data_IF_338054706366
#
_entry.id   IF_338054706366
#
_cell.length_a   1.000
_cell.length_b   1.000
_cell.length_c   1.000
_cell.angle_alpha   90.00
_cell.angle_beta   90.00
_cell.angle_gamma   90.00
#
_symmetry.space_group_name_H-M   'P 1'
#
loop_
_entity.id
_entity.type
_entity.pdbx_description
1 polymer ?
#
# COMPACT_ATOMS: atom_id res chain seq x y z
N UNK A 1 3.27 6.19 25.18
CA UNK A 1 3.38 5.40 22.94
C UNK A 1 2.39 4.32 23.10
N UNK A 2 1.51 3.79 22.65
CA UNK A 2 0.69 2.97 22.45
C UNK A 2 1.78 1.48 22.29
N UNK A 3 1.62 0.64 22.92
CA UNK A 3 2.16 -0.53 22.55
C UNK A 3 1.64 -1.31 21.46
N UNK A 4 2.37 -2.28 20.38
CA UNK A 4 1.99 -3.19 19.79
C UNK A 4 0.76 -3.55 20.22
N UNK A 5 1.19 -4.50 21.31
CA UNK A 5 0.52 -5.55 21.71
C UNK A 5 -1.25 -5.16 22.38
N UNK A 6 -1.64 -3.59 22.52
CA UNK A 6 -2.56 -2.81 22.98
C UNK A 6 -3.06 -2.74 21.80
N UNK A 7 -2.40 -2.12 20.63
CA UNK A 7 -2.92 -1.90 19.44
C UNK A 7 -3.61 -2.80 18.50
N UNK A 8 -2.69 -4.06 18.86
CA UNK A 8 -3.44 -5.27 18.10
C UNK A 8 -4.82 -5.49 18.65
N UNK A 9 -5.08 -5.76 20.29
CA UNK A 9 -6.05 -5.74 20.92
C UNK A 9 -7.47 -4.67 20.60
N UNK A 10 -7.07 -3.35 20.61
CA UNK A 10 -7.71 -2.19 19.79
C UNK A 10 -8.47 -2.92 18.39
N UNK A 11 -7.72 -2.84 17.55
CA UNK A 11 -7.45 -3.13 16.03
C UNK A 11 -8.31 -4.57 15.73
N UNK A 12 -8.63 -5.32 16.73
CA UNK A 12 -9.46 -6.76 17.06
C UNK A 12 -11.18 -6.35 17.46
N UNK A 13 -11.38 -5.29 18.09
CA UNK A 13 -12.06 -4.64 18.74
C UNK A 13 -12.68 -3.78 17.32
N UNK A 14 -11.98 -2.90 16.80
CA UNK A 14 -12.86 -1.99 16.08
C UNK A 14 -13.03 -2.78 14.64
N UNK A 15 -12.54 -4.19 14.19
CA UNK A 15 -12.70 -4.56 13.22
C UNK A 15 -13.31 -6.01 13.08
N UNK A 16 -13.81 -5.90 14.30
CA UNK A 16 -14.82 -7.21 14.67
C UNK A 16 -14.56 -8.34 14.65
N UNK A 17 -13.17 -8.43 14.33
CA UNK A 17 -12.27 -9.65 14.75
C UNK A 17 -12.05 -10.60 16.05
N UNK A 18 -11.77 -11.88 16.07
CA UNK A 18 -11.87 -12.48 17.54
C UNK A 18 -10.18 -12.94 17.72
N UNK A 19 -9.89 -12.83 19.23
CA UNK A 19 -8.69 -13.16 19.30
C UNK A 19 -8.06 -14.48 18.86
N UNK A 20 -9.46 -15.30 18.86
CA UNK A 20 -8.82 -16.81 18.83
C UNK A 20 -8.62 -16.68 17.14
N UNK A 21 -9.15 -16.45 16.42
CA UNK A 21 -9.23 -16.73 14.94
C UNK A 21 -7.27 -16.06 14.58
N UNK A 22 -6.93 -15.02 15.22
CA UNK A 22 -5.71 -14.43 15.18
C UNK A 22 -4.43 -15.31 15.94
N UNK A 23 -4.96 -16.04 16.55
CA UNK A 23 -3.95 -17.09 17.10
C UNK A 23 -3.87 -18.40 16.38
N UNK A 24 -4.95 -18.90 15.48
CA UNK A 24 -5.18 -19.66 14.81
C UNK A 24 -4.29 -19.06 13.15
N UNK A 25 -4.08 -18.07 12.78
CA UNK A 25 -3.56 -17.85 11.78
C UNK A 25 -2.46 -18.06 12.31
N UNK A 26 -1.95 -17.35 13.31
CA UNK A 26 -0.23 -17.36 13.80
C UNK A 26 -0.04 -18.62 14.18
N UNK A 27 -0.26 -19.42 13.92
CA UNK A 27 -0.32 -21.00 14.83
C UNK A 27 0.49 -20.72 15.86
N UNK A 28 0.10 -19.94 17.44
CA UNK A 28 -0.04 -20.07 18.28
C UNK A 28 -1.13 -20.74 19.27
N UNK A 29 -0.67 -20.93 20.29
CA UNK A 29 -1.87 -21.22 21.42
C UNK A 29 -2.42 -19.55 22.00
N UNK A 30 -3.94 -19.51 22.59
CA UNK A 30 -4.39 -18.30 22.80
C UNK A 30 -3.47 -18.21 24.09
N UNK A 31 -3.02 -18.91 25.13
CA UNK A 31 -2.30 -18.89 26.36
C UNK A 31 -1.00 -18.04 25.99
N UNK A 32 -0.51 -18.15 24.75
CA UNK A 32 0.80 -17.32 24.20
C UNK A 32 0.67 -15.44 24.05
N UNK A 33 -0.47 -15.51 23.16
CA UNK A 33 -1.19 -14.45 22.87
C UNK A 33 -1.43 -13.95 25.03
N UNK A 34 -2.12 -14.41 25.60
CA UNK A 34 -2.47 -14.21 26.82
C UNK A 34 -0.96 -13.60 27.87
N UNK A 35 -0.34 -13.98 27.48
CA UNK A 35 1.04 -14.24 28.25
C UNK A 35 1.54 -12.55 27.45
N UNK A 36 1.82 -12.65 26.45
CA UNK A 36 2.28 -11.23 25.86
C UNK A 36 1.25 -9.89 26.15
N UNK A 37 -0.02 -9.67 26.66
CA UNK A 37 -1.22 -9.00 26.79
C UNK A 37 -0.69 -8.39 28.39
N UNK A 38 -0.72 -9.69 29.54
CA UNK A 38 -0.82 -9.44 31.02
C UNK A 38 0.87 -9.56 31.18
N UNK A 39 2.09 -9.83 30.50
CA UNK A 39 3.03 -9.60 30.59
C UNK A 39 3.62 -7.93 29.96
N UNK A 40 2.58 -7.34 28.98
CA UNK A 40 2.65 -6.01 28.48
C UNK A 40 4.13 -6.01 27.72
N UNK A 41 4.15 -7.35 26.63
CA UNK A 41 5.03 -7.99 25.91
C UNK A 41 4.52 -7.65 24.35
N UNK A 42 5.24 -7.41 23.41
CA UNK A 42 4.51 -7.23 21.85
C UNK A 42 4.91 -8.65 21.68
N UNK A 43 4.24 -9.21 20.50
CA UNK A 43 4.68 -10.74 19.96
C UNK A 43 5.41 -10.43 19.17
N UNK A 44 6.74 -11.47 19.11
CA UNK A 44 8.13 -11.31 18.10
C UNK A 44 7.59 -10.83 16.84
N UNK A 45 8.61 -10.42 16.29
CA UNK A 45 8.73 -9.46 14.68
C UNK A 45 8.42 -10.28 13.80
N UNK A 46 8.86 -11.42 13.45
CA UNK A 46 8.14 -12.55 12.85
C UNK A 46 6.53 -12.48 12.89
N UNK A 47 5.91 -12.53 13.59
CA UNK A 47 4.57 -12.79 13.88
C UNK A 47 3.17 -10.94 12.48
N UNK A 48 4.55 -10.14 12.68
CA UNK A 48 4.08 -8.49 12.38
C UNK A 48 3.59 -9.17 11.32
N UNK A 49 3.83 -9.24 9.92
CA UNK A 49 3.52 -9.37 8.50
C UNK A 49 2.12 -10.30 8.77
N UNK A 50 1.75 -11.20 9.38
CA UNK A 50 0.90 -12.15 9.68
C UNK A 50 -0.18 -11.21 10.24
N UNK A 51 -0.16 -10.57 11.30
CA UNK A 51 -0.87 -9.61 12.01
C UNK A 51 -1.59 -8.93 11.41
N UNK A 52 -0.74 -7.96 10.75
CA UNK A 52 -0.65 -6.68 9.87
C UNK A 52 -1.91 -7.17 8.51
N UNK A 53 -1.82 -8.20 8.39
CA UNK A 53 -2.26 -8.61 6.85
C UNK A 53 -3.53 -9.17 7.78
N UNK A 54 -3.86 -10.06 8.88
CA UNK A 54 -4.77 -10.48 9.10
C UNK A 54 -5.93 -9.35 9.50
N UNK A 55 -5.59 -8.39 9.96
CA UNK A 55 -5.95 -6.76 10.37
C UNK A 55 -6.13 -5.81 9.74
N UNK A 56 -5.57 -5.98 8.20
CA UNK A 56 -5.81 -5.35 6.87
C UNK A 56 -5.50 -4.16 7.50
N UNK A 57 -4.46 -3.89 7.96
CA UNK A 57 -3.57 -2.37 8.17
C UNK A 57 -2.09 -2.46 7.40
N UNK A 58 -1.52 -1.66 7.10
CA UNK A 58 -0.13 -1.48 6.70
C UNK A 58 0.90 -2.24 8.01
N UNK A 59 1.88 -2.95 7.76
CA UNK A 59 3.21 -3.23 8.91
C UNK A 59 3.92 -1.91 9.36
N UNK A 60 3.42 -0.21 8.59
CA UNK A 60 4.03 0.53 9.43
C UNK A 60 3.17 1.33 10.26
N UNK A 61 1.82 1.09 10.01
CA UNK A 61 0.77 1.61 11.00
C UNK A 61 0.88 0.43 12.18
N UNK A 62 1.12 -0.92 11.86
CA UNK A 62 0.99 -1.67 12.99
C UNK A 62 2.13 -1.60 14.12
N UNK A 63 3.48 -0.69 13.55
CA UNK A 63 4.50 -0.76 14.33
C UNK A 63 4.39 0.35 15.21
N UNK A 64 4.37 1.55 13.98
CA UNK A 64 4.19 3.00 14.73
C UNK A 64 3.12 3.85 15.24
N UNK A 65 1.91 3.10 14.78
CA UNK A 65 0.58 3.86 15.21
C UNK A 65 0.45 4.74 14.56
N UNK A 66 1.07 5.25 13.79
CA UNK A 66 0.71 6.67 12.28
C UNK A 66 0.36 6.11 11.75
N UNK A 67 -1.14 6.68 11.24
CA UNK A 67 -1.11 6.77 9.48
C UNK A 67 -0.01 6.65 8.74
N UNK A 68 0.54 5.96 8.33
CA UNK A 68 1.70 6.40 7.41
C UNK A 68 0.37 7.55 6.53
N UNK A 69 1.19 9.06 6.29
CA UNK A 69 0.65 9.81 5.20
C UNK A 69 0.41 8.98 3.86
N UNK A 70 -0.42 9.19 2.71
CA UNK A 70 -0.48 8.05 1.64
C UNK A 70 0.79 8.39 1.14
N UNK A 71 1.94 7.57 1.06
CA UNK A 71 2.98 7.73 0.45
C UNK A 71 2.72 8.98 -0.98
N UNK A 72 2.42 10.05 -0.70
CA UNK A 72 2.35 10.60 -2.03
C UNK A 72 3.71 10.51 -2.85
N UNK A 73 2.66 9.35 -3.87
CA UNK A 73 3.24 8.67 -5.02
C UNK A 73 3.44 9.60 -6.47
N UNK A 74 2.25 10.74 -6.69
CA UNK A 74 2.72 11.21 -7.37
C UNK A 74 3.03 12.55 -7.06
N UNK A 75 3.20 13.49 -8.25
CA UNK A 75 3.74 14.74 -7.93
C UNK A 75 2.48 15.75 -8.36
N UNK A 76 2.25 17.31 -7.60
CA UNK A 76 1.33 18.22 -7.78
C UNK A 76 0.70 18.07 -9.09
N UNK A 77 1.57 17.91 -10.23
CA UNK A 77 1.08 18.09 -11.77
C UNK A 77 0.20 16.36 -11.77
N UNK A 78 0.70 15.18 -11.42
CA UNK A 78 -0.08 14.00 -11.59
C UNK A 78 -1.42 13.81 -10.89
N UNK A 79 -1.17 14.99 -9.51
CA UNK A 79 -2.61 14.74 -8.65
C UNK A 79 -3.50 15.61 -9.59
N UNK A 80 -3.35 17.12 -10.11
CA UNK A 80 -4.17 18.09 -10.74
C UNK A 80 -4.61 17.02 -12.23
N UNK A 81 -3.83 16.10 -13.19
CA UNK A 81 -4.30 15.53 -14.02
C UNK A 81 -5.51 14.56 -13.37
N UNK A 82 -4.79 14.28 -12.61
CA UNK A 82 -6.13 12.92 -12.14
C UNK A 82 -7.34 13.63 -11.49
N UNK A 83 -7.10 14.69 -10.69
CA UNK A 83 -8.74 14.85 -10.30
C UNK A 83 -9.38 15.33 -11.25
N UNK A 84 -8.84 16.18 -12.27
CA UNK A 84 -9.56 16.94 -13.54
C UNK A 84 -10.05 14.95 -14.68
N UNK A 85 -9.20 14.45 -14.65
CA UNK A 85 -9.53 13.61 -15.08
C UNK A 85 -10.73 12.35 -14.90
N UNK A 86 -10.69 12.14 -13.22
CA UNK A 86 -11.71 11.57 -12.44
C UNK A 86 -13.48 12.28 -12.77
N UNK A 87 -13.39 13.82 -12.99
CA UNK A 87 -14.21 14.46 -12.72
C UNK A 87 -15.14 14.23 -14.56
N UNK A 88 -14.82 13.89 -15.21
CA UNK A 88 -14.67 13.36 -16.53
C UNK A 88 -15.77 12.50 -16.99
N UNK A 89 -16.78 12.62 -17.75
CA UNK A 89 -17.70 11.46 -18.26
C UNK A 89 -16.67 10.03 -18.47
N UNK A 90 -17.31 8.87 -18.63
CA UNK A 90 -16.57 7.85 -19.32
C UNK A 90 -15.55 8.37 -20.76
N UNK A 91 -16.99 8.53 -21.26
CA UNK A 91 -16.29 8.83 -22.97
C UNK A 91 -15.16 10.04 -22.91
N UNK A 92 -14.99 10.99 -22.31
CA UNK A 92 -14.37 11.90 -22.20
C UNK A 92 -13.02 11.21 -21.67
N UNK A 93 -12.78 10.25 -20.89
CA UNK A 93 -11.70 9.97 -19.93
C UNK A 93 -10.89 8.97 -21.25
N UNK A 94 -11.61 8.40 -21.71
CA UNK A 94 -11.43 7.39 -22.99
C UNK A 94 -10.77 8.23 -23.85
N UNK A 95 -11.50 9.39 -24.30
CA UNK A 95 -10.48 10.21 -24.99
C UNK A 95 -9.40 10.82 -24.71
N UNK A 96 -9.03 10.89 -23.61
CA UNK A 96 -7.87 11.56 -23.07
C UNK A 96 -7.06 10.51 -23.01
N UNK A 97 -6.97 8.81 -23.08
CA UNK A 97 -6.14 7.78 -22.91
C UNK A 97 -6.10 7.75 -24.42
N UNK A 98 -6.52 7.94 -25.26
CA UNK A 98 -6.18 7.80 -26.72
C UNK A 98 -5.39 8.98 -26.64
N UNK A 99 -5.33 10.21 -26.32
CA UNK A 99 -4.49 11.69 -26.59
C UNK A 99 -2.82 10.93 -26.24
N UNK A 100 -3.38 10.56 -24.74
CA UNK A 100 -1.89 9.89 -24.21
C UNK A 100 -1.27 8.85 -24.83
N UNK A 101 -2.03 8.27 -25.14
CA UNK A 101 -1.04 6.28 -25.76
C UNK A 101 -0.69 7.15 -27.43
N UNK A 102 -1.10 8.38 -27.73
CA UNK A 102 -0.60 8.50 -29.50
C UNK A 102 0.86 9.69 -28.98
N UNK A 103 0.72 10.50 -28.41
CA UNK A 103 1.93 10.87 -27.44
C UNK A 103 3.06 10.05 -27.42
N UNK A 104 2.67 9.29 -26.31
CA UNK A 104 3.79 7.94 -25.99
C UNK A 104 4.20 7.31 -27.03
N UNK A 105 3.53 6.89 -28.21
CA UNK A 105 3.95 6.65 -29.32
C UNK A 105 4.81 6.78 -29.89
N UNK A 106 4.58 8.41 -30.75
CA UNK A 106 5.92 9.01 -30.83
C UNK A 106 6.76 9.76 -30.29
N UNK A 107 6.73 9.78 -28.78
CA UNK A 107 7.96 9.63 -27.73
C UNK A 107 8.53 8.58 -28.09
N UNK A 108 8.16 6.96 -28.38
CA UNK A 108 9.41 6.44 -28.16
C UNK A 108 9.55 5.34 -29.67
N UNK A 109 8.36 6.35 -30.53
CA UNK A 109 9.56 5.82 -31.83
C UNK A 109 10.11 7.10 -32.48
N UNK A 110 10.17 7.94 -31.50
CA UNK A 110 11.33 9.26 -31.85
C UNK A 110 12.91 8.78 -31.53
N UNK A 111 12.66 8.05 -29.91
CA UNK A 111 13.91 7.40 -29.65
C UNK A 111 14.41 6.52 -30.06
N UNK A 112 13.69 5.11 -31.08
CA UNK A 112 13.96 4.55 -31.87
C UNK A 112 14.71 4.99 -32.96
N UNK A 113 14.00 6.12 -34.05
CA UNK A 113 14.85 6.47 -34.93
C UNK A 113 16.35 7.40 -34.57
N UNK A 114 16.71 7.83 -33.59
CA UNK A 114 17.79 8.44 -32.69
C UNK A 114 18.86 7.42 -32.35
N UNK A 115 18.62 6.45 -32.36
CA UNK A 115 19.06 4.92 -31.72
C UNK A 115 19.97 4.67 -33.14
N UNK A 116 18.96 4.39 -34.50
CA UNK A 116 19.59 3.82 -35.78
C UNK A 116 20.64 5.12 -36.48
N UNK A 117 20.20 6.01 -36.48
CA UNK A 117 21.03 7.24 -37.36
C UNK A 117 22.49 7.77 -36.50
N UNK A 118 22.20 7.34 -35.06
CA UNK A 118 23.90 7.51 -34.21
C UNK A 118 24.62 6.10 -34.72
N UNK A 119 24.28 4.93 -35.09
CA UNK A 119 25.05 3.81 -35.29
C UNK A 119 25.72 3.78 -36.73
N UNK A 120 24.78 4.79 -37.52
CA UNK A 120 25.11 4.41 -39.12
C UNK A 120 26.44 5.69 -39.68
N UNK A 121 26.91 6.21 -38.27
CA UNK A 121 27.88 7.75 -38.71
C UNK A 121 29.20 6.90 -37.95
N UNK A 122 29.67 6.16 -38.22
CA UNK A 122 31.21 5.72 -38.88
C UNK A 122 31.42 5.69 -39.82
#
# INVERSE_FOLDING_TARGET
MEMIIDRIGRLLKEKNKMAVDLCNALDIQQSTMSTWKSRRRNPPAEYMPTIASFLGVSLDYLLTGKEAPPKKTTTDDEDYFLNLFRDLPEREQWRIVGIIEEAHRRAHESDKYLDTEGKLSV
#
